data_IF_980431130977
#
_entry.id   IF_980431130977
#
_cell.length_a   1.000
_cell.length_b   1.000
_cell.length_c   1.000
_cell.angle_alpha   90.00
_cell.angle_beta   90.00
_cell.angle_gamma   90.00
#
_symmetry.space_group_name_H-M   'P 1'
#
loop_
_entity.id
_entity.type
_entity.pdbx_description
1 polymer ?
#
# COMPACT_ATOMS: atom_id res chain seq x y z
N UNK A 1 4.09 -21.49 27.62
CA UNK A 1 4.57 -19.80 27.77
C UNK A 1 5.86 -19.94 26.26
N UNK A 2 6.87 -21.04 26.31
CA UNK A 2 7.22 -20.76 24.50
C UNK A 2 6.77 -20.86 23.47
N UNK A 3 5.50 -21.71 22.89
CA UNK A 3 5.40 -21.47 22.04
C UNK A 3 4.33 -20.09 21.78
N UNK A 4 3.97 -19.73 22.73
CA UNK A 4 3.22 -18.23 22.67
C UNK A 4 4.21 -16.71 22.02
N UNK A 5 5.82 -16.86 22.64
CA UNK A 5 7.39 -15.93 22.07
C UNK A 5 7.77 -16.44 20.55
N UNK A 6 7.60 -18.07 20.41
CA UNK A 6 8.20 -18.66 18.88
C UNK A 6 7.27 -17.98 18.07
N UNK A 7 5.70 -17.93 18.18
CA UNK A 7 4.87 -17.40 17.30
C UNK A 7 5.22 -15.79 17.19
N UNK A 8 5.45 -15.47 18.18
CA UNK A 8 5.01 -13.62 17.98
C UNK A 8 6.75 -13.17 17.29
N UNK A 9 7.60 -13.70 17.38
CA UNK A 9 8.90 -13.83 16.47
C UNK A 9 9.08 -13.99 15.16
N UNK A 10 8.03 -15.63 15.09
CA UNK A 10 7.48 -16.14 13.46
C UNK A 10 7.21 -14.59 12.84
N UNK A 11 6.37 -14.23 13.71
CA UNK A 11 5.04 -12.96 12.63
C UNK A 11 6.37 -11.46 12.57
N UNK A 12 7.33 -11.38 13.65
CA UNK A 12 8.09 -10.58 13.73
C UNK A 12 9.01 -10.04 12.43
N UNK A 13 9.63 -11.29 12.06
CA UNK A 13 10.56 -11.84 10.72
C UNK A 13 9.66 -11.52 9.53
N UNK A 14 8.02 -12.22 9.74
CA UNK A 14 7.19 -12.07 8.58
C UNK A 14 6.72 -10.45 8.04
N UNK A 15 6.87 -9.86 9.21
CA UNK A 15 6.60 -8.45 8.98
C UNK A 15 7.99 -7.65 8.58
N UNK A 16 8.89 -7.85 8.93
CA UNK A 16 9.85 -7.10 8.71
C UNK A 16 10.00 -7.58 6.84
N UNK A 17 10.17 -8.92 6.29
CA UNK A 17 10.06 -9.14 5.47
C UNK A 17 9.26 -8.40 4.36
N UNK A 18 7.83 -8.79 4.39
CA UNK A 18 7.06 -8.17 4.37
C UNK A 18 7.43 -6.06 4.28
N UNK A 19 7.82 -5.58 5.04
CA UNK A 19 8.03 -4.16 5.38
C UNK A 19 9.11 -3.90 4.39
N UNK A 20 10.23 -4.30 3.99
CA UNK A 20 10.96 -4.49 3.07
C UNK A 20 10.78 -4.86 1.69
N UNK A 21 9.85 -5.55 1.56
CA UNK A 21 9.81 -6.05 -0.01
C UNK A 21 8.51 -4.66 -0.38
N UNK A 22 7.52 -4.24 0.68
CA UNK A 22 7.19 -3.02 0.09
C UNK A 22 7.88 -1.68 -0.28
N UNK A 23 9.07 -1.56 0.86
CA UNK A 23 9.46 -0.51 0.36
C UNK A 23 10.74 -0.54 -0.45
N UNK A 24 10.67 -1.81 -0.68
CA UNK A 24 11.88 -2.06 -2.00
C UNK A 24 11.08 -2.27 -3.35
N UNK A 25 9.85 -2.45 -3.29
CA UNK A 25 8.64 -2.19 -4.47
C UNK A 25 8.41 -0.76 -4.79
N UNK A 26 8.39 -0.28 -3.32
CA UNK A 26 8.11 1.58 -4.04
C UNK A 26 9.81 2.11 -4.33
N UNK A 27 10.89 1.94 -4.16
CA UNK A 27 12.20 2.28 -4.55
C UNK A 27 12.26 1.64 -6.37
N UNK A 28 11.71 0.41 -6.53
CA UNK A 28 12.01 0.31 -7.60
C UNK A 28 10.75 0.95 -8.78
N UNK A 29 9.41 0.74 -8.29
CA UNK A 29 8.10 1.70 -8.88
C UNK A 29 8.76 3.52 -9.39
N UNK A 30 9.68 3.70 -8.08
CA UNK A 30 9.29 5.57 -8.02
C UNK A 30 10.70 5.62 -8.82
N UNK A 31 11.54 4.70 -8.81
CA UNK A 31 13.20 4.69 -9.82
C UNK A 31 12.42 4.49 -11.29
N UNK A 32 12.22 3.16 -11.86
CA UNK A 32 11.63 3.21 -12.98
C UNK A 32 10.78 4.36 -13.65
N UNK A 33 9.66 5.09 -13.05
CA UNK A 33 9.06 6.03 -13.14
C UNK A 33 9.86 7.43 -13.77
N UNK A 34 10.74 7.83 -12.52
CA UNK A 34 11.70 8.40 -12.80
C UNK A 34 12.44 8.37 -13.66
N UNK A 35 13.30 7.14 -14.01
CA UNK A 35 14.16 6.86 -14.76
C UNK A 35 12.98 7.15 -16.61
N UNK A 36 12.05 6.44 -16.82
CA UNK A 36 11.68 6.22 -17.88
C UNK A 36 10.71 7.88 -18.13
N UNK A 37 10.60 8.35 -17.07
CA UNK A 37 9.69 9.53 -17.19
C UNK A 37 10.59 10.94 -17.81
N UNK A 38 12.05 11.01 -17.08
CA UNK A 38 12.83 11.94 -17.67
C UNK A 38 12.88 12.53 -18.74
N UNK A 39 12.86 11.98 -19.98
CA UNK A 39 12.95 12.27 -21.19
C UNK A 39 11.56 12.67 -21.77
N UNK A 40 11.07 12.67 -20.60
CA UNK A 40 9.17 12.94 -21.41
C UNK A 40 9.36 14.81 -20.91
N UNK A 41 8.77 15.21 -21.57
CA UNK A 41 7.88 16.92 -21.89
C UNK A 41 6.83 17.20 -19.96
N UNK A 42 7.23 17.97 -19.51
CA UNK A 42 6.69 18.46 -17.99
C UNK A 42 4.99 17.92 -18.19
N UNK A 43 4.22 17.10 -19.16
CA UNK A 43 2.88 16.84 -19.58
C UNK A 43 3.24 15.23 -19.00
N UNK A 44 4.13 14.90 -19.85
CA UNK A 44 4.07 13.16 -20.00
C UNK A 44 4.98 12.64 -18.40
N UNK A 45 5.53 14.16 -17.52
CA UNK A 45 6.51 13.51 -16.24
C UNK A 45 5.19 13.67 -15.34
N UNK A 46 4.20 14.50 -15.47
CA UNK A 46 3.04 14.45 -14.92
C UNK A 46 1.94 13.84 -14.72
N UNK A 47 2.07 13.10 -15.88
CA UNK A 47 0.81 11.67 -16.10
C UNK A 47 1.57 10.31 -15.08
N UNK A 48 2.94 10.40 -15.53
CA UNK A 48 3.69 9.43 -15.24
C UNK A 48 3.98 9.77 -13.35
N UNK A 49 3.95 10.56 -12.67
CA UNK A 49 3.51 11.02 -11.58
C UNK A 49 2.27 10.58 -11.01
N UNK A 50 1.01 11.44 -11.77
CA UNK A 50 -0.01 10.94 -11.15
C UNK A 50 -0.79 9.14 -11.56
N UNK A 51 0.07 9.16 -11.99
CA UNK A 51 -0.19 7.05 -12.43
C UNK A 51 0.62 6.31 -11.12
N UNK A 52 2.21 6.74 -11.17
CA UNK A 52 2.96 5.91 -10.10
C UNK A 52 2.68 6.45 -8.57
N UNK A 53 2.66 7.47 -8.56
CA UNK A 53 2.73 8.37 -7.08
C UNK A 53 2.17 7.89 -6.22
N UNK A 54 0.75 7.68 -6.59
CA UNK A 54 -0.13 7.42 -5.66
C UNK A 54 0.28 5.89 -5.06
N UNK A 55 0.49 4.99 -6.06
CA UNK A 55 1.17 3.64 -6.02
C UNK A 55 1.95 3.54 -4.45
N UNK A 56 3.21 4.73 -5.34
CA UNK A 56 4.59 4.82 -4.46
C UNK A 56 4.05 5.15 -2.90
N UNK A 57 3.26 5.85 -2.53
CA UNK A 57 2.54 6.60 -1.26
C UNK A 57 1.88 5.27 -0.55
N UNK A 58 1.66 4.83 -1.19
CA UNK A 58 0.35 3.28 -0.79
C UNK A 58 1.63 2.03 -0.08
N UNK A 59 2.26 2.01 -0.99
CA UNK A 59 3.75 0.93 -0.82
C UNK A 59 4.74 1.00 0.47
N UNK A 60 4.95 2.85 0.20
CA UNK A 60 5.69 3.08 1.19
C UNK A 60 4.79 2.98 2.94
N UNK A 61 3.72 3.39 3.03
CA UNK A 61 2.65 3.26 4.00
C UNK A 61 2.71 2.44 4.70
N UNK A 62 2.37 1.23 3.55
CA UNK A 62 2.32 -0.17 4.06
C UNK A 62 3.68 -0.96 4.64
N UNK A 63 4.96 -0.21 4.04
CA UNK A 63 6.42 -0.67 4.58
C UNK A 63 6.42 -0.29 5.99
N UNK A 64 6.02 1.24 5.92
CA UNK A 64 6.09 1.15 7.40
C UNK A 64 5.14 0.70 7.89
N UNK A 65 4.32 0.52 7.76
CA UNK A 65 2.96 -0.11 8.76
C UNK A 65 3.74 -1.57 9.44
N UNK A 66 4.32 -1.92 8.53
CA UNK A 66 4.90 -3.63 8.96
C UNK A 66 6.06 -3.62 9.48
N UNK A 67 6.88 -2.78 9.41
CA UNK A 67 8.34 -2.25 10.26
C UNK A 67 7.58 -2.16 12.13
N UNK A 68 6.19 -1.28 12.10
CA UNK A 68 6.16 -0.37 13.22
C UNK A 68 5.22 -1.79 13.91
N UNK A 69 4.62 -2.31 12.99
CA UNK A 69 3.56 -3.12 13.89
C UNK A 69 4.38 -4.23 14.64
N UNK A 70 5.75 -4.57 14.34
CA UNK A 70 6.48 -5.62 15.01
C UNK A 70 6.47 -5.13 16.84
N UNK A 71 6.32 -4.10 17.07
CA UNK A 71 6.24 -3.43 18.42
C UNK A 71 5.29 -3.96 18.85
N UNK A 72 4.45 -3.46 18.66
CA UNK A 72 2.95 -4.20 18.90
C UNK A 72 2.21 -4.90 18.92
N UNK A 73 2.46 -6.18 17.73
CA UNK A 73 2.11 -7.45 17.01
C UNK A 73 2.08 -8.48 18.13
N UNK A 74 1.07 -9.14 18.51
CA UNK A 74 0.60 -9.85 19.46
C UNK A 74 0.82 -9.37 21.70
N UNK A 75 1.07 -7.89 21.69
CA UNK A 75 1.13 -7.44 22.96
C UNK A 75 0.11 -6.75 23.29
N UNK A 76 0.00 -5.60 22.42
CA UNK A 76 -0.98 -4.15 22.21
C UNK A 76 -1.62 -4.24 21.59
N UNK A 77 -2.67 -3.59 21.48
CA UNK A 77 -3.28 -2.48 19.83
C UNK A 77 -2.43 -1.80 19.56
N UNK A 78 -2.51 -1.25 18.28
CA UNK A 78 -2.06 -0.05 17.65
C UNK A 78 -2.36 1.21 18.05
N UNK A 79 -0.94 2.20 18.71
CA UNK A 79 -1.54 3.00 19.31
C UNK A 79 -2.27 4.27 18.37
N UNK A 80 -3.31 4.78 19.08
CA UNK A 80 -4.24 6.16 18.62
C UNK A 80 -3.64 6.54 17.50
N UNK A 81 -2.57 7.54 18.32
CA UNK A 81 -1.93 8.73 17.57
C UNK A 81 -1.11 7.57 15.37
N UNK A 82 -0.93 6.67 15.40
CA UNK A 82 -0.95 5.97 14.49
C UNK A 82 -1.82 5.99 13.34
N UNK A 83 -2.97 5.02 14.43
CA UNK A 83 -3.95 4.64 13.97
C UNK A 83 -4.93 6.16 13.40
N UNK A 84 -4.81 7.03 13.79
CA UNK A 84 -5.28 8.04 13.17
C UNK A 84 -4.09 9.05 11.73
N UNK A 85 -3.54 8.37 11.75
CA UNK A 85 -2.29 9.11 10.55
C UNK A 85 -2.40 7.78 9.81
N UNK A 86 -2.69 6.95 9.80
CA UNK A 86 -3.36 5.68 8.95
C UNK A 86 -4.73 6.25 7.74
N UNK A 87 -5.46 6.67 8.81
CA UNK A 87 -6.58 6.91 8.38
C UNK A 87 -6.67 8.38 7.42
N UNK A 88 -5.49 9.29 7.73
CA UNK A 88 -5.18 10.46 7.22
C UNK A 88 -4.48 9.78 5.61
N UNK A 89 -3.47 8.83 5.93
CA UNK A 89 -2.79 8.11 4.49
C UNK A 89 -3.89 7.88 3.95
N UNK A 90 -4.87 6.97 4.20
CA UNK A 90 -5.99 6.10 3.63
C UNK A 90 -6.80 7.41 2.57
N UNK A 91 -7.11 8.55 3.11
CA UNK A 91 -7.77 9.08 2.85
C UNK A 91 -7.10 10.29 1.66
N UNK A 92 -6.05 10.72 1.87
CA UNK A 92 -4.94 11.18 1.00
C UNK A 92 -4.62 10.31 0.11
N UNK A 93 -4.51 8.92 -0.22
CA UNK A 93 -3.94 7.84 -1.21
C UNK A 93 -5.39 7.72 -1.84
N UNK A 94 -6.60 8.09 -1.81
CA UNK A 94 -7.90 7.96 -2.45
C UNK A 94 -7.98 9.20 -3.31
N UNK A 95 -7.45 10.31 -2.72
CA UNK A 95 -7.73 11.90 -2.91
C UNK A 95 -6.57 11.75 -4.30
N UNK A 96 -5.05 10.98 -4.29
CA UNK A 96 -4.26 10.76 -5.10
C UNK A 96 -4.19 10.02 -5.93
N UNK A 97 -5.57 9.58 -5.94
CA UNK A 97 -5.54 7.94 -6.57
C UNK A 97 -6.51 8.59 -7.86
N UNK A 98 -7.52 9.63 -7.56
CA UNK A 98 -8.77 10.11 -8.35
C UNK A 98 -7.79 11.43 -9.15
N UNK A 99 -6.99 12.20 -8.68
CA UNK A 99 -6.14 13.12 -8.95
C UNK A 99 -5.37 12.63 -9.97
N UNK A 100 -4.81 11.80 -9.65
CA UNK A 100 -3.73 11.01 -10.21
C UNK A 100 -4.44 10.64 -11.37
N UNK A 101 -5.68 9.77 -11.78
CA UNK A 101 -6.34 9.44 -12.83
C UNK A 101 -6.53 10.01 -13.65
N UNK A 102 -7.15 11.74 -13.36
CA UNK A 102 -7.22 12.54 -14.28
C UNK A 102 -6.03 13.81 -15.30
N UNK A 103 -4.91 13.79 -14.05
CA UNK A 103 -3.93 14.40 -14.61
C UNK A 103 -3.06 13.05 -15.82
N UNK A 104 -3.47 11.69 -15.20
CA UNK A 104 -2.57 10.57 -16.28
C UNK A 104 -3.81 10.66 -17.43
N UNK A 105 -4.59 10.93 -17.68
CA UNK A 105 -5.77 10.94 -18.55
C UNK A 105 -5.82 12.02 -20.10
N UNK A 106 -5.40 13.33 -19.33
CA UNK A 106 -5.09 14.31 -19.82
C UNK A 106 -3.53 14.75 -20.30
N UNK A 107 -2.78 14.45 -19.62
CA UNK A 107 -1.11 14.36 -19.52
C UNK A 107 -0.96 13.16 -20.52
N UNK A 108 -1.32 12.25 -20.72
CA UNK A 108 -0.25 10.73 -20.86
C UNK A 108 0.43 11.51 -22.76
N UNK A 109 1.25 11.22 -23.27
CA UNK A 109 2.26 11.24 -24.20
C UNK A 109 1.89 11.18 -25.59
N UNK A 110 1.10 9.48 -25.23
CA UNK A 110 0.86 9.04 -26.30
C UNK A 110 -0.20 7.43 -25.63
N UNK A 111 -1.16 6.92 -26.77
CA UNK A 111 -2.18 5.80 -25.94
C UNK A 111 -1.44 4.75 -25.79
N UNK A 112 0.14 4.25 -25.97
CA UNK A 112 0.71 3.28 -25.62
C UNK A 112 1.00 3.92 -23.96
N UNK A 113 1.56 4.77 -24.01
CA UNK A 113 1.69 5.55 -22.37
C UNK A 113 0.71 5.43 -21.73
N UNK A 114 -0.40 5.61 -22.20
CA UNK A 114 -2.08 5.87 -21.48
C UNK A 114 -2.15 4.52 -21.19
N UNK A 115 -1.95 3.07 -21.59
CA UNK A 115 -2.42 2.02 -21.00
C UNK A 115 -1.35 1.68 -20.21
N UNK A 116 -0.18 1.88 -20.36
CA UNK A 116 1.02 1.15 -19.13
C UNK A 116 0.43 2.13 -17.84
N UNK A 117 0.37 3.26 -18.03
CA UNK A 117 -0.04 4.30 -16.93
C UNK A 117 -1.70 3.90 -16.46
N UNK A 118 -2.54 3.81 -16.93
CA UNK A 118 -3.49 2.99 -16.43
C UNK A 118 -3.47 1.60 -15.49
N UNK A 119 -2.26 0.80 -16.24
CA UNK A 119 -1.90 -0.71 -15.63
C UNK A 119 -1.39 -0.44 -14.39
N UNK A 120 0.18 0.74 -14.21
CA UNK A 120 0.17 0.91 -12.90
C UNK A 120 -0.66 1.74 -11.56
N UNK A 121 -1.28 2.32 -12.41
CA UNK A 121 -2.63 3.49 -11.27
C UNK A 121 -3.76 2.40 -10.74
N UNK A 122 -4.00 1.86 -11.92
CA UNK A 122 -4.62 0.15 -11.56
C UNK A 122 -4.45 -0.36 -10.06
N UNK A 123 -2.98 -1.04 -10.10
CA UNK A 123 -2.06 -1.34 -9.80
C UNK A 123 -2.07 -0.92 -8.13
N UNK A 124 -1.72 0.57 -8.69
CA UNK A 124 -2.23 1.07 -7.02
C UNK A 124 -4.06 1.19 -6.30
N UNK A 125 -4.62 1.35 -7.39
CA UNK A 125 -6.20 0.70 -6.90
C UNK A 125 -6.42 -0.54 -5.98
N UNK A 126 -5.63 -1.81 -6.60
CA UNK A 126 -5.69 -2.95 -6.00
C UNK A 126 -4.52 -2.92 -4.51
N UNK A 127 -3.43 -2.07 -4.54
CA UNK A 127 -2.84 -2.45 -3.16
C UNK A 127 -3.83 -1.02 -1.82
N UNK A 128 -4.61 -0.19 -2.50
CA UNK A 128 -4.82 0.66 -1.78
C UNK A 128 -6.01 -0.54 -1.00
N UNK A 129 -7.08 -0.71 -1.66
CA UNK A 129 -7.65 -1.99 -0.79
C UNK A 129 -7.10 -2.96 -0.44
N UNK A 130 -6.47 -3.66 -0.91
CA UNK A 130 -5.69 -4.86 -0.27
C UNK A 130 -5.31 -4.59 1.15
N UNK A 131 -4.91 -3.25 1.19
CA UNK A 131 -4.43 -2.42 2.47
C UNK A 131 -5.61 -2.19 3.56
N UNK A 132 -6.81 -1.56 2.86
CA UNK A 132 -7.29 -0.63 3.52
C UNK A 132 -8.47 -1.24 3.56
N UNK A 133 -8.74 -2.08 2.76
CA UNK A 133 -10.48 -2.95 3.18
C UNK A 133 -10.40 -4.21 2.97
N UNK A 134 -9.46 -5.11 2.20
CA UNK A 134 -9.65 -6.62 1.79
C UNK A 134 -8.35 -7.13 1.61
N UNK A 135 -7.89 -8.15 2.20
CA UNK A 135 -6.82 -8.65 2.02
C UNK A 135 -7.20 -9.63 0.40
N UNK A 136 -6.23 -8.92 -1.00
CA UNK A 136 -6.20 -9.32 -1.90
C UNK A 136 -5.22 -10.50 -2.05
N UNK A 137 -4.06 -10.22 -1.50
CA UNK A 137 -2.56 -11.01 -1.57
C UNK A 137 -3.24 -12.51 -1.30
N UNK A 138 -3.40 -13.65 -2.38
CA UNK A 138 -3.54 -14.81 -1.95
C UNK A 138 -2.60 -15.34 -2.57
N UNK A 139 -2.28 -16.71 -1.61
CA UNK A 139 -1.26 -17.47 -3.46
C UNK A 139 -2.13 -17.76 -4.12
N UNK A 140 -1.75 -17.70 -5.29
CA UNK A 140 -2.63 -17.89 -6.79
C UNK A 140 -3.26 -19.14 -6.82
N UNK A 141 -3.28 -20.55 -6.39
CA UNK A 141 -3.27 -21.40 -5.78
C UNK A 141 -5.10 -20.95 -5.50
N UNK A 142 -5.01 -20.70 -4.36
CA UNK A 142 -5.96 -19.85 -3.55
C UNK A 142 -7.09 -18.68 -3.57
N UNK A 143 -6.16 -18.01 -5.37
CA UNK A 143 -6.77 -16.56 -5.32
C UNK A 143 -8.60 -16.33 -4.99
N UNK A 144 -8.98 -16.60 -5.60
CA UNK A 144 -10.63 -17.11 -6.09
C UNK A 144 -10.93 -17.29 -4.61
N UNK A 145 -10.85 -18.13 -3.71
CA UNK A 145 -11.60 -18.66 -2.37
C UNK A 145 -10.94 -17.72 -0.99
N UNK A 146 -9.44 -17.14 -1.24
CA UNK A 146 -9.28 -15.84 -0.78
C UNK A 146 -9.48 -14.82 -0.42
N UNK A 147 -9.99 -14.38 -1.84
CA UNK A 147 -10.58 -12.91 -2.00
C UNK A 147 -12.31 -13.02 -1.53
N UNK A 148 -13.08 -14.24 -1.84
CA UNK A 148 -14.32 -14.31 -1.45
C UNK A 148 -14.24 -14.22 -0.30
N UNK A 149 -13.53 -15.02 0.61
CA UNK A 149 -13.40 -14.69 2.17
C UNK A 149 -13.37 -13.56 3.21
N UNK A 150 -13.60 -12.60 1.65
CA UNK A 150 -12.95 -11.13 2.66
C UNK A 150 -12.57 -10.47 3.14
N UNK A 151 -11.48 -11.22 4.08
CA UNK A 151 -10.78 -11.30 5.20
C UNK A 151 -10.34 -9.66 5.39
N UNK A 152 -10.51 -9.11 6.58
CA UNK A 152 -9.91 -7.95 6.79
C UNK A 152 -8.49 -7.88 6.89
N UNK A 153 -7.73 -6.86 6.46
CA UNK A 153 -6.81 -6.61 6.41
C UNK A 153 -5.83 -6.96 7.77
N UNK A 154 -5.05 -7.07 8.41
CA UNK A 154 -4.28 -6.55 9.40
C UNK A 154 -4.12 -5.42 10.10
N UNK A 155 -3.64 -4.24 8.91
CA UNK A 155 -3.92 -2.75 9.25
C UNK A 155 -5.02 -2.29 9.27
N UNK A 156 -6.09 -2.71 8.75
CA UNK A 156 -8.14 -2.28 8.89
C UNK A 156 -7.93 -2.79 10.61
N UNK A 157 -7.67 -4.12 10.96
CA UNK A 157 -8.03 -4.61 12.31
C UNK A 157 -6.76 -3.60 13.12
N UNK A 158 -5.91 -3.58 12.96
CA UNK A 158 -5.13 -2.43 13.88
C UNK A 158 -5.78 -1.41 14.29
N UNK A 159 -5.82 -0.67 12.82
CA UNK A 159 -6.67 0.84 12.62
C UNK A 159 -7.82 0.74 14.13
N UNK A 160 -8.35 -0.36 13.49
CA UNK A 160 -9.67 -0.43 14.41
C UNK A 160 -10.04 -0.85 15.74
N UNK A 161 -8.99 -1.45 16.42
CA UNK A 161 -8.39 -1.61 18.17
C UNK A 161 -7.90 -0.12 18.46
N UNK A 162 -7.15 0.15 17.46
CA UNK A 162 -6.34 1.61 18.02
C UNK A 162 -7.45 3.29 18.27
N UNK A 163 -8.38 2.73 17.63
CA UNK A 163 -9.62 3.87 17.48
C UNK A 163 -10.73 3.68 18.47
N UNK A 164 -10.78 2.58 18.79
CA UNK A 164 -11.51 1.55 20.35
C UNK A 164 -10.92 2.12 21.47
N UNK A 165 -9.74 1.97 21.50
CA UNK A 165 -8.87 2.55 22.89
C UNK A 165 -9.85 4.13 23.57
N UNK A 166 -10.26 3.81 24.53
CA UNK A 166 -10.46 5.01 25.22
C UNK A 166 -9.47 6.22 25.39
N UNK A 167 -9.45 7.15 25.70
CA UNK A 167 -8.08 7.45 26.90
C UNK A 167 -7.72 7.42 28.11
#
# INVERSE_FOLDING_TARGET
MAESTDRRELRRRQYLSLGLGELVAAGVFGGVATWYGADLGWQGRAAVAGAVGPLVLVLVAAGFYWLLARRWVGVAPMPRAIALAYLGLGLLAVLLLAGGLVVTLVAAPSTAWLVLLLLAWGFGVVELVNYSLRRLAFPVTRWWSGVVQGRTPQLARDVRAGLAERP
#
